data_IF_689771782205
#
_entry.id   IF_689771782205
#
_cell.length_a   1.000
_cell.length_b   1.000
_cell.length_c   1.000
_cell.angle_alpha   90.00
_cell.angle_beta   90.00
_cell.angle_gamma   90.00
#
_symmetry.space_group_name_H-M   'P 1'
#
loop_
_entity.id
_entity.type
_entity.pdbx_description
1 polymer ?
#
# COMPACT_ATOMS: atom_id res chain seq x y z
N UNK A 1 -14.10 -14.07 6.02
CA UNK A 1 -14.47 -13.53 6.71
C UNK A 1 -14.58 -12.23 6.89
N UNK A 2 -14.76 -11.20 7.24
CA UNK A 2 -14.84 -10.21 7.62
C UNK A 2 -13.60 -9.40 8.43
N UNK A 3 -12.44 -9.08 8.31
CA UNK A 3 -11.41 -9.25 9.43
C UNK A 3 -11.71 -8.43 10.43
N UNK A 4 -11.92 -6.97 10.01
CA UNK A 4 -11.91 -5.90 10.18
C UNK A 4 -13.38 -5.19 10.29
N UNK A 5 -14.03 -4.95 11.66
CA UNK A 5 -15.75 -4.88 11.79
C UNK A 5 -15.56 -3.18 11.46
N UNK A 6 -16.39 -3.11 10.88
CA UNK A 6 -16.16 -1.27 10.43
C UNK A 6 -17.86 -0.89 10.23
N UNK A 7 -18.34 -0.81 11.49
CA UNK A 7 -20.09 -0.45 12.07
C UNK A 7 -20.54 0.84 11.35
N UNK A 8 -19.94 1.58 11.57
CA UNK A 8 -20.29 3.32 10.68
C UNK A 8 -19.66 3.26 9.06
N UNK A 9 -19.40 1.80 8.93
CA UNK A 9 -18.69 1.84 6.98
C UNK A 9 -17.64 2.26 6.68
N UNK A 10 -17.29 2.50 5.48
CA UNK A 10 -16.04 2.91 5.09
C UNK A 10 -16.19 4.17 3.92
N UNK A 11 -16.47 5.41 3.89
CA UNK A 11 -16.24 6.43 3.18
C UNK A 11 -15.24 6.60 2.45
N UNK A 12 -15.10 7.44 1.28
CA UNK A 12 -14.01 7.81 0.60
C UNK A 12 -14.92 8.91 0.03
N UNK A 13 -13.91 9.99 0.43
CA UNK A 13 -14.19 11.27 -0.52
C UNK A 13 -12.44 11.53 -1.57
N UNK A 14 -13.29 11.73 -2.59
CA UNK A 14 -12.82 11.69 -4.21
C UNK A 14 -12.60 13.26 -4.37
N UNK A 15 -11.31 13.82 -4.38
CA UNK A 15 -11.04 15.46 -4.68
C UNK A 15 -9.67 15.65 -5.76
N UNK A 16 -10.42 15.95 -6.65
CA UNK A 16 -9.27 16.92 -7.95
C UNK A 16 -8.31 17.62 -7.09
N UNK A 17 -7.13 17.45 -7.04
CA UNK A 17 -6.35 18.58 -6.56
C UNK A 17 -5.22 18.91 -7.36
N UNK A 18 -4.80 20.23 -7.62
CA UNK A 18 -3.49 20.64 -8.32
C UNK A 18 -2.19 20.57 -7.29
N UNK A 19 -1.64 19.38 -7.53
CA UNK A 19 -0.37 19.08 -6.06
C UNK A 19 0.93 20.49 -6.69
N UNK A 20 0.59 21.31 -7.10
CA UNK A 20 1.48 22.64 -7.07
C UNK A 20 2.85 22.16 -7.45
N UNK A 21 3.36 20.63 -7.82
CA UNK A 21 4.83 19.91 -7.77
C UNK A 21 5.14 20.02 -8.68
N UNK A 22 6.63 20.03 -9.31
CA UNK A 22 7.25 20.02 -10.35
C UNK A 22 8.27 18.65 -10.39
N UNK A 23 8.30 17.75 -11.44
CA UNK A 23 8.94 16.95 -10.86
C UNK A 23 8.75 15.34 -10.51
N UNK A 24 10.06 14.94 -9.93
CA UNK A 24 9.49 13.44 -9.51
C UNK A 24 9.49 13.67 -8.27
N UNK A 25 8.27 12.62 -7.32
CA UNK A 25 8.00 12.73 -6.23
C UNK A 25 9.19 12.21 -5.27
N UNK A 26 9.26 12.43 -4.20
CA UNK A 26 9.99 12.06 -2.89
C UNK A 26 8.63 11.37 -1.75
N UNK A 27 9.40 10.60 -0.65
CA UNK A 27 8.62 10.73 0.18
C UNK A 27 7.93 11.56 1.07
N UNK A 28 9.05 13.01 0.98
CA UNK A 28 9.07 14.09 1.93
C UNK A 28 7.59 15.14 1.88
N UNK A 29 8.03 15.08 0.08
CA UNK A 29 6.30 15.54 -1.06
C UNK A 29 5.51 14.82 -0.76
N UNK A 30 5.48 13.40 -0.44
CA UNK A 30 4.22 12.81 -0.46
C UNK A 30 3.72 13.37 1.11
N UNK A 31 4.53 13.50 1.91
CA UNK A 31 3.79 13.35 3.15
C UNK A 31 3.13 14.99 3.46
N UNK A 32 4.00 15.15 2.44
CA UNK A 32 3.60 17.70 2.93
C UNK A 32 2.82 17.69 2.10
N UNK A 33 2.08 16.85 1.01
CA UNK A 33 0.76 16.87 -0.09
C UNK A 33 0.04 16.72 1.03
N UNK A 34 -0.22 15.20 1.60
CA UNK A 34 -1.21 14.83 2.41
C UNK A 34 -0.93 15.40 3.27
N UNK A 35 -0.40 16.17 4.26
CA UNK A 35 -0.72 16.94 5.54
C UNK A 35 -1.62 18.55 4.68
N UNK A 36 -1.01 18.78 4.53
CA UNK A 36 -1.66 20.16 3.31
C UNK A 36 -3.05 19.60 2.84
N UNK A 37 -3.49 18.36 2.55
CA UNK A 37 -4.58 18.21 1.71
C UNK A 37 -5.62 17.65 3.05
N UNK A 38 -5.34 17.23 4.39
CA UNK A 38 -6.03 16.60 4.92
C UNK A 38 -6.61 17.85 6.08
N UNK A 39 -7.83 17.17 5.84
CA UNK A 39 -8.65 18.03 7.09
C UNK A 39 -8.97 18.00 8.22
N UNK A 40 -8.33 16.34 8.61
CA UNK A 40 -8.90 15.74 9.67
C UNK A 40 -7.53 15.07 10.16
N UNK A 41 -6.83 14.94 11.48
CA UNK A 41 -5.61 13.70 12.06
C UNK A 41 -6.16 12.44 11.59
N UNK A 42 -4.89 11.43 11.14
CA UNK A 42 -4.79 10.13 10.41
C UNK A 42 -6.11 9.08 11.54
N UNK A 43 -6.22 9.96 13.29
CA UNK A 43 -7.11 9.02 13.53
C UNK A 43 -7.85 10.66 14.54
N UNK A 44 -9.49 10.07 14.97
CA UNK A 44 -9.87 10.88 15.77
C UNK A 44 -10.96 10.13 16.06
N UNK A 45 -11.15 10.14 17.61
CA UNK A 45 -11.95 9.11 18.07
C UNK A 45 -11.36 7.09 17.50
N UNK A 46 -12.55 6.80 17.12
CA UNK A 46 -12.65 5.53 16.76
C UNK A 46 -12.48 6.17 14.98
N UNK A 47 -12.59 6.78 14.82
CA UNK A 47 -12.06 7.20 12.66
C UNK A 47 -10.98 7.20 12.53
N UNK A 48 -10.21 5.89 11.64
CA UNK A 48 -9.19 6.15 11.15
C UNK A 48 -9.42 6.76 9.70
N UNK A 49 -8.33 7.39 9.50
CA UNK A 49 -8.42 8.34 8.59
C UNK A 49 -7.21 8.00 7.14
N UNK A 50 -7.01 7.84 6.26
CA UNK A 50 -5.87 7.40 4.96
C UNK A 50 -6.35 8.50 4.07
N UNK A 51 -5.09 9.24 3.69
CA UNK A 51 -4.79 9.91 2.19
C UNK A 51 -4.88 9.24 1.21
N UNK A 52 -5.07 8.53 0.29
CA UNK A 52 -3.92 7.81 -0.99
C UNK A 52 -4.27 8.94 -2.37
N UNK A 53 -3.16 9.20 -2.62
CA UNK A 53 -2.50 10.61 -3.40
C UNK A 53 -2.43 9.70 -5.16
N UNK A 54 -3.09 10.39 -6.13
CA UNK A 54 -2.64 9.67 -7.36
C UNK A 54 -1.78 10.75 -8.30
N UNK A 55 -0.78 11.39 -7.89
CA UNK A 55 -0.05 12.91 -8.22
C UNK A 55 0.31 12.20 -9.18
N UNK A 56 0.59 13.08 -10.51
CA UNK A 56 1.43 13.05 -12.08
C UNK A 56 2.79 13.48 -11.46
N UNK A 57 3.14 12.25 -12.84
CA UNK A 57 4.73 12.43 -12.10
C UNK A 57 4.91 10.95 -11.55
N UNK A 58 6.28 10.74 -11.16
CA UNK A 58 7.08 9.40 -10.74
C UNK A 58 7.09 9.56 -9.69
N UNK A 59 7.72 8.79 -8.88
CA UNK A 59 8.86 8.78 -7.88
C UNK A 59 10.23 9.01 -8.38
N UNK A 60 10.81 9.58 -7.20
CA UNK A 60 12.52 9.68 -7.62
C UNK A 60 13.46 8.54 -8.05
N UNK A 61 12.97 7.13 -7.74
CA UNK A 61 13.13 5.97 -8.25
C UNK A 61 12.13 5.35 -8.87
N UNK A 62 12.58 5.44 -10.05
CA UNK A 62 11.55 4.79 -11.42
C UNK A 62 11.10 3.63 -11.55
N UNK A 63 11.60 2.81 -10.86
CA UNK A 63 11.18 1.51 -10.25
C UNK A 63 10.00 1.70 -9.70
N UNK A 64 9.66 2.27 -8.45
CA UNK A 64 8.76 2.44 -7.79
C UNK A 64 7.30 2.72 -8.38
N UNK A 65 6.24 1.87 -8.31
CA UNK A 65 5.10 2.17 -8.70
C UNK A 65 3.98 3.02 -7.46
N UNK A 66 4.07 2.24 -6.14
CA UNK A 66 3.64 3.05 -5.27
C UNK A 66 4.41 3.24 -4.04
N UNK A 67 3.88 4.36 -3.20
CA UNK A 67 4.60 4.18 -1.99
C UNK A 67 4.08 4.64 -0.25
N UNK A 68 4.18 3.68 1.08
CA UNK A 68 3.25 3.92 2.05
C UNK A 68 4.47 4.86 2.73
N UNK A 69 4.29 6.35 2.84
CA UNK A 69 5.01 7.06 3.43
C UNK A 69 4.66 7.01 5.47
N UNK A 70 3.86 6.51 5.19
CA UNK A 70 3.59 6.52 6.95
C UNK A 70 2.06 5.38 7.28
N UNK A 71 1.68 5.49 8.51
CA UNK A 71 0.34 4.36 8.57
C UNK A 71 -0.54 5.02 8.45
N UNK A 72 -0.63 6.31 7.77
CA UNK A 72 -1.83 6.33 7.06
C UNK A 72 -2.11 7.69 5.68
N UNK A 73 -0.78 7.46 4.88
CA UNK A 73 -0.44 8.40 3.70
C UNK A 73 0.27 7.26 3.02
N UNK A 74 -0.14 7.54 1.32
CA UNK A 74 0.25 6.23 0.09
C UNK A 74 0.29 7.49 -1.17
N UNK A 75 1.20 6.96 -1.74
CA UNK A 75 0.66 7.76 -2.85
C UNK A 75 1.50 6.46 -4.56
N UNK A 76 0.31 6.55 -5.32
CA UNK A 76 0.20 5.28 -6.48
C UNK A 76 0.38 6.53 -7.65
N UNK A 77 1.67 6.04 -8.64
CA UNK A 77 2.45 7.10 -9.19
C UNK A 77 1.73 6.24 -11.07
N UNK A 78 0.59 6.88 -11.15
CA UNK A 78 0.08 6.47 -12.78
C UNK A 78 1.12 6.85 -13.91
N UNK A 79 1.57 7.56 -13.93
CA UNK A 79 2.86 8.02 -15.07
C UNK A 79 3.60 6.58 -14.89
N UNK A 80 4.22 6.19 -14.04
CA UNK A 80 5.19 4.73 -13.97
C UNK A 80 4.14 3.64 -14.13
N UNK A 81 3.35 3.54 -13.59
CA UNK A 81 2.50 2.61 -13.90
C UNK A 81 1.84 2.29 -15.54
N UNK A 82 1.49 3.48 -16.22
CA UNK A 82 1.56 3.34 -17.44
C UNK A 82 2.26 2.68 -18.58
N UNK A 83 3.93 3.34 -17.91
CA UNK A 83 5.23 3.15 -18.37
C UNK A 83 5.40 1.41 -18.23
N UNK A 84 5.04 0.95 -17.17
CA UNK A 84 4.98 -0.49 -16.97
C UNK A 84 4.30 -1.56 -18.08
N UNK A 85 3.12 -0.96 -18.12
CA UNK A 85 2.09 -1.55 -19.07
C UNK A 85 2.89 -1.60 -20.37
N UNK A 86 3.16 -0.57 -21.02
CA UNK A 86 3.87 -0.65 -21.99
C UNK A 86 5.10 -1.45 -22.25
N UNK A 87 5.83 -1.71 -21.31
CA UNK A 87 6.92 -2.71 -21.41
C UNK A 87 6.20 -3.66 -21.01
N UNK A 88 5.74 -4.49 -20.37
CA UNK A 88 4.80 -6.10 -19.64
C UNK A 88 3.96 -6.23 -20.83
N UNK A 89 2.93 -5.38 -21.52
CA UNK A 89 2.21 -5.61 -22.23
C UNK A 89 0.88 -5.90 -21.79
N UNK A 90 1.11 -6.72 -20.57
CA UNK A 90 -0.12 -7.55 -19.58
C UNK A 90 0.59 -8.01 -18.12
N UNK A 91 -0.34 -7.20 -17.32
CA UNK A 91 -1.37 -7.06 -16.91
C UNK A 91 -1.56 -5.35 -17.82
N UNK A 92 -3.25 -5.42 -17.20
CA UNK A 92 -3.42 -3.24 -17.83
C UNK A 92 -3.01 -2.70 -16.82
N UNK A 93 -2.99 -1.83 -17.41
CA UNK A 93 -2.59 -0.20 -15.86
C UNK A 93 -3.75 -0.12 -14.94
N UNK A 94 -4.72 -0.30 -15.22
CA UNK A 94 -6.12 -0.67 -14.18
C UNK A 94 -5.60 -1.54 -13.53
N UNK A 95 -5.39 -3.02 -13.31
CA UNK A 95 -4.92 -4.01 -12.39
C UNK A 95 -3.98 -3.39 -11.83
N UNK A 96 -2.78 -2.96 -12.59
CA UNK A 96 -1.40 -2.60 -12.09
C UNK A 96 -1.84 -1.47 -10.94
N UNK A 97 -2.66 -0.66 -11.15
CA UNK A 97 -3.08 0.27 -10.34
C UNK A 97 -4.02 -0.19 -9.13
N UNK A 98 -4.99 -0.95 -9.59
CA UNK A 98 -5.83 -1.67 -8.30
C UNK A 98 -4.69 -2.47 -7.70
N UNK A 99 -3.66 -3.51 -7.77
CA UNK A 99 -3.07 -4.49 -7.08
C UNK A 99 -1.77 -3.73 -6.29
N UNK A 100 -1.09 -2.69 -6.77
CA UNK A 100 -0.21 -1.51 -6.15
C UNK A 100 -0.93 -1.04 -5.07
N UNK A 101 -2.06 0.19 -5.21
CA UNK A 101 -3.01 0.22 -4.50
C UNK A 101 -3.57 -0.57 -3.09
N UNK A 102 -3.82 -1.45 -3.32
CA UNK A 102 -3.85 -2.44 -2.37
C UNK A 102 -2.96 -3.37 -1.45
N UNK A 103 -1.99 -3.28 -2.44
CA UNK A 103 -0.41 -3.37 -1.36
C UNK A 103 -0.08 -2.03 -0.69
N UNK A 104 -0.33 -1.32 -1.00
CA UNK A 104 -0.16 -0.40 0.11
C UNK A 104 -1.11 0.22 1.22
N UNK A 105 -2.12 0.05 1.14
CA UNK A 105 -3.29 -0.49 1.81
C UNK A 105 -2.67 -1.61 2.33
N UNK A 106 -1.85 -2.61 2.40
CA UNK A 106 -1.39 -3.44 2.92
C UNK A 106 -1.13 -3.11 4.02
N UNK A 107 0.34 -2.59 3.12
CA UNK A 107 1.24 -1.38 4.74
C UNK A 107 0.55 -0.81 5.35
N UNK A 108 -0.61 0.05 5.37
CA UNK A 108 -1.11 0.95 6.20
C UNK A 108 -1.96 -0.04 7.33
N UNK A 109 -2.29 -1.31 6.94
CA UNK A 109 -2.83 -2.08 7.71
C UNK A 109 -1.50 -2.73 9.02
N UNK A 110 -0.47 -2.36 8.18
CA UNK A 110 0.69 -3.14 9.10
C UNK A 110 1.04 -4.19 8.73
N UNK A 111 1.00 -4.81 7.42
CA UNK A 111 1.33 -5.79 6.76
C UNK A 111 2.91 -5.46 6.10
N UNK A 112 3.62 -6.60 5.77
CA UNK A 112 4.21 -7.51 6.56
C UNK A 112 4.60 -7.39 7.54
N UNK A 113 4.91 -7.89 8.69
CA UNK A 113 5.57 -7.76 10.31
C UNK A 113 5.98 -6.33 10.48
N UNK A 114 5.45 -4.96 9.79
CA UNK A 114 5.72 -3.63 10.03
C UNK A 114 5.60 -3.09 11.66
N UNK A 115 4.45 -3.92 11.94
CA UNK A 115 3.85 -3.72 13.20
C UNK A 115 3.81 -4.57 14.41
N UNK A 116 4.33 -5.64 13.96
CA UNK A 116 4.22 -6.84 14.46
C UNK A 116 4.81 -8.26 14.44
N UNK A 117 5.00 -9.48 14.96
CA UNK A 117 5.80 -10.44 14.60
C UNK A 117 4.82 -11.75 14.04
N UNK A 118 4.68 -11.84 13.02
CA UNK A 118 3.64 -13.05 12.53
C UNK A 118 3.97 -14.36 13.19
N UNK A 119 3.56 -15.47 13.56
CA UNK A 119 4.25 -16.57 13.57
C UNK A 119 4.16 -17.66 12.44
N UNK A 120 3.76 -16.85 11.27
CA UNK A 120 3.57 -17.61 9.56
C UNK A 120 5.14 -16.94 9.38
N UNK A 121 5.62 -17.73 8.95
CA UNK A 121 6.66 -17.60 8.04
C UNK A 121 6.38 -17.34 6.56
N UNK A 122 5.93 -16.06 6.68
CA UNK A 122 5.68 -15.38 5.04
C UNK A 122 6.12 -13.79 4.50
N UNK A 123 7.11 -13.47 5.60
CA UNK A 123 7.63 -12.68 5.01
C UNK A 123 9.08 -13.19 4.34
N UNK A 124 8.92 -12.10 3.58
CA UNK A 124 10.38 -11.93 2.41
C UNK A 124 11.25 -11.53 2.86
N UNK A 125 12.72 -12.68 3.66
CA UNK A 125 13.98 -12.16 3.86
C UNK A 125 14.96 -11.15 3.18
N UNK A 126 14.72 -11.24 1.61
CA UNK A 126 15.66 -10.30 0.78
C UNK A 126 14.75 -8.72 1.32
N UNK A 127 13.52 -9.17 1.43
CA UNK A 127 12.59 -7.88 0.97
C UNK A 127 11.38 -7.70 2.41
N UNK A 128 11.68 -6.99 3.54
CA UNK A 128 11.45 -7.17 4.73
C UNK A 128 10.18 -5.60 4.73
N UNK A 129 9.16 -6.54 4.97
CA UNK A 129 7.80 -5.36 4.56
C UNK A 129 6.79 -6.25 4.04
N UNK A 130 7.71 -7.14 3.11
CA UNK A 130 7.03 -7.79 1.97
C UNK A 130 6.53 -9.64 1.98
N UNK A 131 5.42 -9.98 1.69
CA UNK A 131 5.68 -11.25 1.67
C UNK A 131 6.21 -12.06 0.42
N UNK A 132 6.85 -13.11 0.92
CA UNK A 132 7.92 -14.14 -0.15
C UNK A 132 6.40 -14.66 -0.83
N UNK A 133 5.29 -15.08 -0.65
CA UNK A 133 4.25 -15.46 -1.82
C UNK A 133 4.27 -14.66 -3.08
N UNK A 134 4.17 -15.36 -4.27
CA UNK A 134 3.79 -14.69 -5.48
C UNK A 134 2.72 -14.62 -5.68
N UNK A 135 1.82 -15.26 -5.09
CA UNK A 135 0.23 -15.36 -5.05
C UNK A 135 -0.35 -14.25 -4.05
N UNK A 136 0.36 -14.02 -3.39
CA UNK A 136 -0.10 -12.49 -2.18
C UNK A 136 0.13 -11.04 -2.70
N UNK A 137 -1.19 -9.99 -2.79
CA UNK A 137 -0.62 -8.51 -3.19
C UNK A 137 0.07 -8.23 -2.21
N UNK A 138 0.98 -8.64 -1.23
CA UNK A 138 1.58 -8.23 -0.89
C UNK A 138 3.16 -8.12 -1.01
N UNK A 139 3.19 -9.44 -1.76
CA UNK A 139 4.51 -9.89 -2.68
C UNK A 139 5.28 -8.55 -2.84
N UNK A 140 6.66 -9.07 -2.85
CA UNK A 140 7.56 -7.26 -2.56
C UNK A 140 7.57 -6.95 -4.34
N UNK A 141 7.32 -7.64 -5.40
CA UNK A 141 7.47 -6.96 -6.99
C UNK A 141 5.87 -6.30 -7.37
N UNK A 142 5.25 -6.22 -6.74
CA UNK A 142 3.99 -6.06 -7.03
C UNK A 142 3.86 -4.15 -7.24
N UNK A 143 4.46 -3.71 -5.99
CA UNK A 143 5.26 -2.34 -5.74
C UNK A 143 6.11 -1.45 -7.05
N UNK A 144 6.56 -2.20 -7.46
CA UNK A 144 8.04 -2.01 -8.48
C UNK A 144 7.61 -2.61 -9.84
N UNK A 145 8.94 -1.97 -10.83
CA UNK A 145 9.04 -2.56 -12.15
C UNK A 145 9.15 -3.88 -12.06
N UNK A 146 9.56 -4.34 -11.09
CA UNK A 146 9.63 -5.57 -10.92
C UNK A 146 8.27 -6.25 -11.43
N UNK A 147 7.53 -6.09 -11.68
CA UNK A 147 6.25 -7.23 -11.89
C UNK A 147 6.45 -8.14 -13.33
N UNK A 148 7.39 -8.24 -13.79
CA UNK A 148 7.78 -9.36 -14.56
C UNK A 148 8.60 -10.34 -13.61
N UNK A 149 8.64 -10.69 -12.48
CA UNK A 149 9.11 -11.95 -11.61
C UNK A 149 7.72 -12.57 -10.94
N UNK A 150 6.45 -11.81 -11.47
CA UNK A 150 5.19 -12.42 -11.02
C UNK A 150 5.02 -13.73 -12.23
N UNK A 151 5.30 -15.08 -11.83
CA UNK A 151 5.26 -15.93 -12.73
C UNK A 151 4.33 -16.79 -12.77
N UNK A 152 2.99 -16.61 -11.99
CA UNK A 152 1.11 -16.79 -11.95
C UNK A 152 0.68 -16.63 -13.20
N UNK A 153 1.26 -15.42 -13.56
CA UNK A 153 0.75 -14.88 -15.57
C UNK A 153 -0.61 -13.84 -15.14
N UNK A 154 -0.98 -13.70 -13.72
CA UNK A 154 -2.10 -13.05 -13.35
C UNK A 154 -1.36 -12.13 -12.35
N UNK A 155 -1.67 -10.46 -12.10
CA UNK A 155 -1.27 -9.83 -11.07
C UNK A 155 -1.89 -10.31 -9.97
N UNK A 156 -1.42 -10.31 -8.58
CA UNK A 156 -2.39 -10.65 -7.23
C UNK A 156 -2.86 -9.02 -7.04
N UNK A 157 -4.34 -9.56 -6.48
CA UNK A 157 -5.00 -8.59 -5.87
C UNK A 157 -6.09 -8.43 -5.35
N UNK A 158 -5.27 -9.67 -4.07
CA UNK A 158 -6.25 -10.23 -3.22
C UNK A 158 -4.80 -10.61 -1.77
N UNK A 159 -5.42 -10.17 -0.49
CA UNK A 159 -4.38 -10.55 0.50
C UNK A 159 -4.95 -12.56 0.87
N UNK A 160 -3.41 -12.61 0.71
CA UNK A 160 -3.15 -13.73 0.82
C UNK A 160 -3.89 -15.08 2.55
N UNK A 161 -3.61 -16.01 2.32
CA UNK A 161 -4.78 -17.08 3.71
C UNK A 161 -3.36 -16.60 5.00
N UNK A 162 -2.09 -16.10 4.51
CA UNK A 162 -1.65 -15.81 5.98
C UNK A 162 -1.75 -14.16 6.13
N UNK A 163 -1.54 -13.47 5.20
CA UNK A 163 -2.42 -11.76 5.71
C UNK A 163 -3.35 -11.59 5.96
N UNK A 164 -4.82 -13.08 6.02
CA UNK A 164 -5.74 -12.39 6.26
C UNK A 164 -5.10 -13.05 7.88
N UNK A 165 -4.59 -14.18 8.19
CA UNK A 165 -4.91 -14.72 9.52
C UNK A 165 -3.90 -13.85 10.19
N UNK A 166 -2.99 -13.44 9.37
CA UNK A 166 -2.67 -12.13 10.78
C UNK A 166 -3.50 -10.96 11.09
N UNK A 167 -4.24 -10.73 10.41
CA UNK A 167 -5.08 -9.38 10.25
C UNK A 167 -6.12 -9.75 11.62
N UNK A 168 -6.72 -11.15 11.12
CA UNK A 168 -7.59 -11.77 12.24
C UNK A 168 -7.13 -11.73 13.34
N UNK A 169 -5.79 -12.15 13.77
CA UNK A 169 -5.12 -12.27 15.40
C UNK A 169 -4.69 -10.74 15.85
N UNK A 170 -4.75 -9.72 14.84
CA UNK A 170 -4.21 -8.70 15.05
C UNK A 170 -5.95 -8.05 15.74
N UNK A 171 -6.71 -8.34 15.04
CA UNK A 171 -7.90 -7.94 15.08
C UNK A 171 -8.74 -9.03 16.67
N UNK A 172 -8.53 -10.00 17.11
CA UNK A 172 -8.36 -10.56 18.15
C UNK A 172 -8.06 -10.26 19.36
N UNK A 173 -6.47 -9.98 19.17
CA UNK A 173 -5.40 -9.12 20.14
C UNK A 173 -4.52 -10.57 20.28
N UNK A 174 -4.55 -11.57 19.67
CA UNK A 174 -3.58 -12.70 19.65
C UNK A 174 -2.51 -12.64 18.74
N UNK A 175 -2.19 -11.52 18.40
CA UNK A 175 -1.03 -10.74 17.46
C UNK A 175 -1.12 -9.26 18.45
N UNK A 176 0.11 -9.16 19.01
CA UNK A 176 -0.09 -7.77 19.69
C UNK A 176 1.12 -7.13 18.35
N UNK A 177 0.40 -5.55 17.90
CA UNK A 177 1.07 -4.59 17.63
C UNK A 177 1.73 -3.56 18.58
N UNK A 178 3.13 -3.69 17.68
CA UNK A 178 3.88 -2.51 18.47
C UNK A 178 4.12 -1.66 17.38
N UNK A 179 3.77 -0.14 18.24
CA UNK A 179 4.63 0.93 17.20
C UNK A 179 3.45 1.37 16.15
N UNK A 180 2.29 0.93 15.73
CA UNK A 180 1.69 1.52 14.84
C UNK A 180 1.31 2.61 14.23
N UNK A 181 1.78 4.36 15.01
CA UNK A 181 2.35 5.01 14.32
C UNK A 181 3.23 5.63 14.23
N UNK A 182 4.00 4.99 13.01
CA UNK A 182 5.07 4.97 12.38
C UNK A 182 5.45 7.09 12.64
N UNK A 183 6.26 7.42 13.19
CA UNK A 183 6.74 8.64 12.58
C UNK A 183 8.30 8.54 12.56
N UNK A 184 8.62 9.29 11.38
CA UNK A 184 9.80 9.50 10.32
C UNK A 184 11.41 8.65 11.25
#
# INVERSE_FOLDING_TARGET
>A
EEVCDKPDGIRADITETEFASTGDWSADDVRAQALEHRESPPMDGTTLRWHVLFPSGGYDDDSVLGVAVNAADVAVFRDSIDDAENVLRRPSAEDIENSVTLHEIGHLLGLVNLVYTSPRDHEDADHPGHSSNEDSVMYWAVESSSLGAIFSGQLPNDFDDDDRADLSDLASGDLDAEQQLWRP
#
